data_IF_027746813274
#
_entry.id   IF_027746813274
#
_cell.length_a   1.000
_cell.length_b   1.000
_cell.length_c   1.000
_cell.angle_alpha   90.00
_cell.angle_beta   90.00
_cell.angle_gamma   90.00
#
_symmetry.space_group_name_H-M   'P 1'
#
loop_
_entity.id
_entity.type
_entity.pdbx_description
1 polymer ?
#
# COMPACT_ATOMS: atom_id res chain seq x y z
N UNK A 1 1.17 2.31 -3.41
CA UNK A 1 1.91 1.52 -2.44
C UNK A 1 1.72 1.44 -1.19
N UNK A 2 0.79 2.47 -0.14
CA UNK A 2 0.13 1.90 1.05
C UNK A 2 -0.96 0.61 1.09
N UNK A 3 -1.99 1.15 -0.55
CA UNK A 3 -2.64 0.13 -0.30
C UNK A 3 -2.48 -1.34 -0.56
N UNK A 4 -1.25 -1.12 -1.37
CA UNK A 4 -0.49 -2.56 -1.79
C UNK A 4 -0.12 -3.36 -0.51
N UNK A 5 0.98 -2.73 0.18
CA UNK A 5 1.05 -3.15 1.47
C UNK A 5 0.03 -3.42 2.41
N UNK A 6 -0.10 -2.95 3.04
CA UNK A 6 -2.16 -3.00 3.64
C UNK A 6 -2.93 -3.84 3.29
N UNK A 7 -3.28 -4.24 1.87
CA UNK A 7 -3.68 -5.01 1.23
C UNK A 7 -3.40 -6.56 1.52
N UNK A 8 -2.28 -6.34 1.15
CA UNK A 8 -1.06 -7.85 1.69
C UNK A 8 -1.07 -8.52 2.82
N UNK A 9 -1.17 -7.39 4.09
CA UNK A 9 -1.55 -7.95 5.59
C UNK A 9 -2.86 -8.42 5.67
N UNK A 10 -3.68 -7.93 5.14
CA UNK A 10 -5.18 -8.34 5.15
C UNK A 10 -5.53 -9.32 3.93
N UNK A 11 -4.74 -9.92 3.29
CA UNK A 11 -4.44 -10.94 2.73
C UNK A 11 -5.96 -11.08 1.77
N UNK A 12 -6.19 -9.72 0.81
CA UNK A 12 -7.19 -9.38 -0.04
C UNK A 12 -6.93 -9.09 -1.67
N UNK A 13 -7.05 -10.89 -2.08
CA UNK A 13 -6.76 -10.29 -3.48
C UNK A 13 -7.50 -9.24 -4.44
N UNK A 14 -8.62 -9.45 -4.56
CA UNK A 14 -8.88 -8.23 -4.58
C UNK A 14 -8.10 -6.75 -5.02
N UNK A 15 -7.84 -6.24 -3.75
CA UNK A 15 -7.07 -5.10 -3.60
C UNK A 15 -5.45 -5.16 -4.17
N UNK A 16 -4.83 -6.18 -3.79
CA UNK A 16 -3.56 -6.50 -3.91
C UNK A 16 -3.28 -6.58 -5.82
N UNK A 17 -4.10 -7.72 -6.24
CA UNK A 17 -4.24 -7.76 -7.69
C UNK A 17 -4.30 -5.98 -8.22
N UNK A 18 -5.40 -5.34 -8.14
CA UNK A 18 -5.90 -4.05 -8.62
C UNK A 18 -4.87 -2.74 -8.32
N UNK A 19 -4.65 -2.72 -7.31
CA UNK A 19 -3.58 -1.94 -6.99
C UNK A 19 -2.47 -2.11 -7.09
N UNK A 20 -2.08 -3.56 -6.97
CA UNK A 20 -0.25 -3.62 -7.73
C UNK A 20 -0.01 -3.10 -9.00
N UNK A 21 -1.29 -3.33 -10.18
CA UNK A 21 -1.28 -2.83 -11.43
C UNK A 21 -1.30 -1.32 -11.70
N UNK A 22 -2.08 -0.40 -10.57
CA UNK A 22 -1.94 0.80 -10.54
C UNK A 22 -0.63 1.28 -10.31
N UNK A 23 0.06 0.67 -9.04
CA UNK A 23 1.04 1.27 -8.60
C UNK A 23 2.53 0.80 -9.72
N UNK A 24 2.45 -0.23 -10.10
CA UNK A 24 3.55 -0.40 -11.26
C UNK A 24 3.50 0.68 -12.38
N UNK A 25 1.94 1.48 -12.85
CA UNK A 25 1.73 2.01 -13.70
C UNK A 25 2.27 3.58 -13.17
N UNK A 26 1.67 3.92 -11.88
CA UNK A 26 2.19 5.22 -11.30
C UNK A 26 3.64 5.63 -10.74
N UNK A 27 4.30 4.02 -10.39
CA UNK A 27 5.90 4.50 -10.15
C UNK A 27 6.57 3.93 -11.39
N UNK A 28 6.25 3.97 -12.38
CA UNK A 28 6.83 2.94 -13.97
C UNK A 28 8.20 2.14 -13.85
N UNK A 29 7.39 1.31 -12.23
CA UNK A 29 8.01 0.36 -11.86
C UNK A 29 7.42 -1.10 -11.91
N UNK A 30 7.67 -2.45 -12.87
CA UNK A 30 6.90 -3.05 -12.91
C UNK A 30 7.06 -4.24 -12.12
N UNK A 31 8.15 -3.98 -11.34
CA UNK A 31 8.30 -5.04 -9.95
C UNK A 31 8.10 -4.65 -8.59
N UNK A 32 7.80 -3.43 -8.45
CA UNK A 32 7.85 -2.91 -6.64
C UNK A 32 6.49 -3.52 -6.82
N UNK A 33 5.17 -3.67 -7.69
CA UNK A 33 3.96 -4.35 -6.74
C UNK A 33 4.16 -5.63 -6.71
N UNK A 34 4.71 -6.52 -7.07
CA UNK A 34 4.82 -8.00 -6.34
C UNK A 34 6.13 -7.89 -5.20
N UNK A 35 6.86 -6.58 -5.25
CA UNK A 35 7.34 -6.84 -3.86
C UNK A 35 7.31 -6.58 -2.75
N UNK A 36 6.23 -5.39 -3.01
CA UNK A 36 5.66 -4.78 -1.62
C UNK A 36 4.60 -5.68 -1.25
N UNK A 37 3.63 -7.00 -1.99
CA UNK A 37 3.09 -7.41 -1.98
C UNK A 37 3.70 -8.53 -1.25
N UNK A 38 5.13 -9.32 -1.75
CA UNK A 38 5.40 -10.28 -0.67
C UNK A 38 6.01 -9.97 0.27
N UNK A 39 7.00 -8.90 0.63
CA UNK A 39 7.52 -8.59 1.70
C UNK A 39 7.97 -7.09 1.32
N UNK A 40 7.05 -6.01 1.96
CA UNK A 40 7.66 -4.56 1.81
C UNK A 40 9.15 -4.31 2.55
N UNK A 41 9.45 -5.33 3.20
CA UNK A 41 10.88 -4.62 3.92
C UNK A 41 12.09 -4.86 3.22
N UNK A 42 11.81 -5.92 2.17
CA UNK A 42 12.67 -6.06 0.90
C UNK A 42 12.26 -5.50 -0.16
N UNK A 43 11.50 -4.58 -0.63
CA UNK A 43 11.03 -4.09 -1.87
C UNK A 43 12.36 -2.91 -2.33
N UNK A 44 12.28 -2.27 -3.26
CA UNK A 44 12.72 -1.06 -4.01
C UNK A 44 12.28 0.00 -2.84
N UNK A 45 12.51 0.45 -1.80
CA UNK A 45 11.70 1.36 -1.36
C UNK A 45 12.51 2.74 -0.92
N UNK A 46 12.64 3.69 -0.51
CA UNK A 46 13.32 4.90 0.17
C UNK A 46 12.62 4.33 1.40
N UNK A 47 13.95 5.38 2.42
CA UNK A 47 13.35 5.54 3.67
C UNK A 47 12.49 5.84 4.01
N UNK A 48 11.97 7.14 3.30
CA UNK A 48 11.07 7.54 3.43
C UNK A 48 9.31 6.86 3.05
N UNK A 49 9.70 6.29 2.00
CA UNK A 49 8.70 5.14 1.49
C UNK A 49 8.11 3.71 2.99
N UNK A 50 9.21 3.40 2.80
CA UNK A 50 9.13 2.75 4.37
C UNK A 50 8.25 3.20 5.85
N UNK A 51 9.39 4.36 6.22
CA UNK A 51 8.19 4.72 7.25
C UNK A 51 7.02 5.13 7.22
N UNK A 52 6.24 5.58 5.81
CA UNK A 52 4.80 5.71 5.39
C UNK A 52 3.99 4.56 5.36
N UNK A 53 5.00 3.58 4.53
CA UNK A 53 4.57 1.82 5.02
C UNK A 53 4.18 1.61 6.39
N UNK A 54 5.18 1.48 7.08
CA UNK A 54 5.35 1.33 8.35
C UNK A 54 3.88 1.77 9.34
N UNK A 55 4.23 3.15 8.92
CA UNK A 55 3.25 3.72 9.60
C UNK A 55 1.54 3.10 9.38
N UNK A 56 1.31 3.43 8.09
CA UNK A 56 -0.55 2.43 7.42
C UNK A 56 -0.39 1.38 7.84
N UNK A 57 0.86 0.21 8.48
CA UNK A 57 0.79 -0.87 8.52
C UNK A 57 0.10 -0.74 9.97
N UNK A 58 0.35 0.15 11.46
CA UNK A 58 0.03 0.04 12.34
C UNK A 58 -1.59 0.50 12.65
N UNK A 59 -1.93 1.73 11.70
CA UNK A 59 -3.85 2.01 11.48
C UNK A 59 -4.49 0.89 11.11
N UNK A 60 -3.56 0.17 9.85
CA UNK A 60 -3.99 -1.19 9.40
C UNK A 60 -4.68 -2.02 10.46
N UNK A 61 -3.46 -2.45 11.45
CA UNK A 61 -3.94 -3.54 12.35
C UNK A 61 -4.46 -2.89 13.30
N UNK A 62 -4.98 -1.99 13.37
CA UNK A 62 -5.99 -0.99 14.81
C UNK A 62 -4.87 -1.13 15.95
N UNK A 63 -3.66 -0.95 15.87
CA UNK A 63 -2.96 -0.34 16.76
C UNK A 63 -2.81 1.22 17.57
N UNK A 64 -2.88 0.68 18.32
CA UNK A 64 -2.60 2.48 19.38
C UNK A 64 -1.71 3.38 18.45
N UNK A 65 -1.99 4.58 18.32
CA UNK A 65 -1.36 5.39 17.44
C UNK A 65 -1.16 6.41 18.67
N UNK A 66 0.75 7.22 18.71
CA UNK A 66 1.18 7.53 19.67
C UNK A 66 2.14 9.03 19.06
N UNK A 67 2.60 9.81 19.86
CA UNK A 67 2.82 10.96 19.32
C UNK A 67 4.36 10.81 18.56
N UNK A 68 5.13 9.34 19.11
CA UNK A 68 5.86 8.74 18.62
C UNK A 68 6.39 8.22 17.35
N UNK A 69 4.73 8.11 16.56
CA UNK A 69 4.44 7.27 15.72
C UNK A 69 4.27 8.02 14.80
N UNK A 70 4.08 9.66 14.72
CA UNK A 70 4.17 10.90 14.01
C UNK A 70 5.28 11.49 13.92
N UNK A 71 5.99 10.98 15.23
CA UNK A 71 7.10 11.92 15.03
C UNK A 71 8.36 11.14 14.48
N UNK A 72 8.24 9.90 14.10
CA UNK A 72 9.13 9.07 13.59
C UNK A 72 9.10 9.70 11.93
N UNK A 73 7.57 9.94 11.36
CA UNK A 73 7.41 10.36 10.08
C UNK A 73 8.17 11.79 10.03
N UNK A 74 8.23 12.60 11.31
CA UNK A 74 8.53 14.04 10.87
C UNK A 74 9.83 13.92 10.08
N UNK A 75 10.76 13.27 10.63
CA UNK A 75 12.34 12.40 10.77
C UNK A 75 12.46 12.22 8.96
N UNK A 76 11.37 12.22 8.38
CA UNK A 76 11.35 11.76 6.42
C UNK A 76 11.01 12.76 5.92
N UNK A 77 10.66 13.87 6.32
CA UNK A 77 9.90 15.02 6.18
C UNK A 77 8.36 15.08 5.61
N UNK A 78 7.81 14.51 6.62
CA UNK A 78 6.56 14.02 6.80
C UNK A 78 5.64 15.25 7.93
N UNK A 79 4.70 15.55 7.40
CA UNK A 79 3.80 16.25 8.16
C UNK A 79 2.55 15.64 8.95
N UNK A 80 1.86 16.32 10.33
CA UNK A 80 0.38 15.69 10.06
C UNK A 80 -0.47 15.68 9.77
N UNK A 81 -0.43 16.21 8.49
CA UNK A 81 -1.55 16.24 7.54
C UNK A 81 -0.77 14.91 6.35
N UNK A 82 -0.11 14.62 6.02
CA UNK A 82 0.37 13.51 5.47
C UNK A 82 0.21 12.38 6.63
N UNK A 83 0.54 12.54 7.58
CA UNK A 83 -0.01 11.17 9.11
C UNK A 83 -1.18 10.88 8.65
N UNK A 84 -2.27 12.06 8.54
CA UNK A 84 -3.53 12.18 8.16
C UNK A 84 -3.89 11.37 7.22
N UNK A 85 -3.49 11.72 5.75
CA UNK A 85 -3.95 11.03 4.95
C UNK A 85 -3.00 9.63 4.46
N UNK A 86 -1.96 9.48 5.09
CA UNK A 86 -1.28 8.03 5.37
C UNK A 86 -2.46 6.98 5.88
N UNK A 87 -3.15 7.63 7.07
CA UNK A 87 -4.08 6.70 8.23
C UNK A 87 -5.04 6.70 7.55
N UNK A 88 -5.65 7.52 6.96
CA UNK A 88 -7.16 7.92 5.85
C UNK A 88 -7.58 6.74 4.84
N UNK A 89 -6.01 6.45 4.18
CA UNK A 89 -5.68 5.97 3.23
C UNK A 89 -5.42 3.95 3.55
N UNK A 90 -5.11 3.81 4.78
CA UNK A 90 -4.97 2.63 5.34
C UNK A 90 -6.12 2.48 5.90
N UNK A 91 -7.29 3.20 6.66
CA UNK A 91 -8.36 2.61 7.06
C UNK A 91 -9.51 2.77 6.11
N UNK A 92 -9.56 3.51 5.04
CA UNK A 92 -10.32 3.34 3.97
C UNK A 92 -10.29 2.01 3.20
N UNK A 93 -8.83 1.72 2.93
CA UNK A 93 -8.59 0.60 2.19
C UNK A 93 -8.71 -0.48 3.18
N UNK A 94 -8.90 -0.73 4.34
CA UNK A 94 -9.15 -1.75 5.72
C UNK A 94 -10.71 -2.05 5.74
N UNK A 95 -11.26 -1.05 5.32
CA UNK A 95 -13.01 -1.39 5.24
C UNK A 95 -12.82 -2.09 3.63
N UNK A 96 -12.49 -1.71 2.74
CA UNK A 96 -12.21 -1.94 1.46
C UNK A 96 -11.89 -3.38 1.07
N UNK A 97 -11.05 -4.03 1.81
CA UNK A 97 -10.35 -5.58 2.20
C UNK A 97 -11.36 -6.41 3.04
N UNK A 98 -11.95 -5.61 3.67
CA UNK A 98 -13.47 -6.16 4.87
C UNK A 98 -14.42 -6.63 3.70
N UNK A 99 -14.84 -5.68 2.99
CA UNK A 99 -16.05 -5.72 1.77
C UNK A 99 -15.67 -6.64 0.44
N UNK A 100 -14.54 -6.64 0.27
CA UNK A 100 -13.86 -7.40 -1.39
C UNK A 100 -14.17 -9.07 -0.50
N UNK A 101 -13.59 -9.20 0.64
CA UNK A 101 -13.99 -10.21 1.17
C UNK A 101 -15.13 -10.98 1.63
N UNK A 102 -15.95 -10.35 2.44
CA UNK A 102 -17.05 -10.13 2.60
C UNK A 102 -17.88 -11.01 1.16
N UNK A 103 -17.77 -10.44 -0.24
CA UNK A 103 -18.65 -10.36 -1.56
C UNK A 103 -18.17 -11.36 -2.38
N UNK A 104 -16.61 -12.13 -1.91
CA UNK A 104 -15.52 -12.95 -2.49
C UNK A 104 -14.89 -12.27 -4.24
N UNK A 105 -14.80 -10.55 -4.42
CA UNK A 105 -14.91 -10.00 -4.90
C UNK A 105 -13.70 -9.62 -5.68
N UNK A 106 -14.05 -10.28 -7.22
CA UNK A 106 -12.57 -10.55 -8.33
C UNK A 106 -12.37 -9.70 -8.98
N UNK A 107 -10.89 -9.81 -9.12
CA UNK A 107 -10.31 -8.09 -9.76
C UNK A 107 -10.45 -8.50 -11.34
N UNK A 108 -10.51 -7.91 -12.32
CA UNK A 108 -10.46 -8.11 -13.68
C UNK A 108 -9.23 -9.08 -14.01
N UNK A 109 -9.50 -9.46 -14.98
CA UNK A 109 -8.16 -9.80 -15.78
C UNK A 109 -7.22 -9.04 -16.29
N UNK A 110 -7.79 -8.17 -16.69
CA UNK A 110 -6.90 -6.78 -17.06
C UNK A 110 -5.59 -6.87 -16.38
N UNK A 111 -5.84 -6.48 -14.50
CA UNK A 111 -5.16 -6.15 -13.70
C UNK A 111 -3.76 -7.37 -13.50
N UNK A 112 -4.03 -8.65 -14.14
CA UNK A 112 -2.80 -9.19 -13.93
C UNK A 112 -1.79 -8.83 -14.38
N UNK A 113 -1.90 -8.20 -16.00
CA UNK A 113 -0.79 -8.40 -16.94
C UNK A 113 -0.49 -6.50 -16.87
N UNK A 114 -1.48 -5.50 -16.44
CA UNK A 114 -1.15 -3.78 -16.59
C UNK A 114 0.05 -3.89 -15.98
N UNK A 115 0.74 -2.83 -16.31
CA UNK A 115 1.47 -2.00 -16.01
C UNK A 115 3.07 -3.17 -15.77
N UNK A 116 3.63 -4.52 -16.52
CA UNK A 116 4.39 -5.31 -16.26
C UNK A 116 5.03 -4.99 -17.33
N UNK A 117 4.98 -4.49 -18.08
CA UNK A 117 5.70 -3.95 -19.65
C UNK A 117 6.28 -2.40 -19.39
N UNK A 118 7.55 -2.28 -19.82
CA UNK A 118 7.78 -0.62 -19.66
C UNK A 118 7.54 -0.25 -21.38
N UNK A 119 6.70 0.78 -21.60
CA UNK A 119 6.52 1.42 -22.93
C UNK A 119 7.87 1.92 -22.85
N UNK A 120 8.19 1.62 -24.33
CA UNK A 120 9.28 2.18 -25.03
C UNK A 120 9.04 3.50 -25.62
N UNK A 121 9.35 4.24 -24.98
CA UNK A 121 9.28 5.99 -25.57
C UNK A 121 9.23 5.66 -26.57
#
# INVERSE_FOLDING_TARGET
MIVVATSSANSCMYCIVAHGALLRIYSKNPLLGDQITANWHSADLTEREKAIIQFAMRVCRSETIEDEHIAALEKHGLNTEDAWDVGAIAGLFALSNRMAHLTNMRPNEEFYSMGRVKKEK
#
